data_IF_186351978097
#
_entry.id   IF_186351978097
#
_cell.length_a   1.000
_cell.length_b   1.000
_cell.length_c   1.000
_cell.angle_alpha   90.00
_cell.angle_beta   90.00
_cell.angle_gamma   90.00
#
_symmetry.space_group_name_H-M   'P 1'
#
loop_
_entity.id
_entity.type
_entity.pdbx_description
1 polymer ?
#
# COMPACT_ATOMS: atom_id res chain seq x y z
N UNK A 1 -14.04 -3.97 -5.17
CA UNK A 1 -15.07 -2.86 -5.75
C UNK A 1 -15.24 -2.27 -4.18
N UNK A 2 -15.55 -0.87 -4.37
CA UNK A 2 -15.83 0.17 -3.36
C UNK A 2 -16.49 -0.41 -1.99
N UNK A 3 -17.73 -1.26 -2.32
CA UNK A 3 -18.51 -1.51 -1.57
C UNK A 3 -17.72 -2.98 -0.26
N UNK A 4 -17.02 -3.08 -0.79
CA UNK A 4 -16.06 -4.58 0.22
C UNK A 4 -14.80 -4.01 0.91
N UNK A 5 -14.25 -2.09 0.33
CA UNK A 5 -13.78 -1.74 0.96
C UNK A 5 -13.52 -2.12 2.68
N UNK A 6 -14.12 -1.66 3.28
CA UNK A 6 -14.91 -2.04 4.44
C UNK A 6 -14.80 -3.28 5.51
N UNK A 7 -15.46 -4.07 4.39
CA UNK A 7 -15.00 -5.30 5.19
C UNK A 7 -13.95 -6.18 5.25
N UNK A 8 -13.24 -5.96 3.89
CA UNK A 8 -11.66 -6.21 3.94
C UNK A 8 -10.61 -5.47 4.93
N UNK A 9 -10.64 -4.21 5.16
CA UNK A 9 -9.90 -3.70 5.82
C UNK A 9 -10.37 -4.06 7.70
N UNK A 10 -11.43 -4.79 8.32
CA UNK A 10 -11.83 -4.80 9.30
C UNK A 10 -10.91 -6.91 9.27
N UNK A 11 -11.39 -7.35 8.09
CA UNK A 11 -10.62 -8.42 8.16
C UNK A 11 -9.59 -8.66 8.76
N UNK A 12 -8.66 -7.98 7.57
CA UNK A 12 -7.09 -7.61 7.52
C UNK A 12 -6.71 -7.00 9.19
N UNK A 13 -7.59 -6.02 9.54
CA UNK A 13 -7.17 -5.66 10.89
C UNK A 13 -6.96 -6.82 11.63
N UNK A 14 -7.78 -7.95 11.57
CA UNK A 14 -8.00 -8.90 12.58
C UNK A 14 -7.01 -9.78 12.76
N UNK A 15 -5.84 -10.04 11.81
CA UNK A 15 -5.07 -10.83 11.50
C UNK A 15 -4.24 -10.99 12.68
N UNK A 16 -3.62 -11.71 13.24
CA UNK A 16 -2.93 -11.45 14.29
C UNK A 16 -1.73 -11.18 14.43
N UNK A 17 -0.93 -11.11 13.26
CA UNK A 17 0.58 -10.73 12.95
C UNK A 17 0.40 -9.02 12.33
N UNK A 18 0.67 -7.97 12.88
CA UNK A 18 0.38 -6.91 12.66
C UNK A 18 1.34 -6.60 11.28
N UNK A 19 2.68 -7.18 10.88
CA UNK A 19 3.34 -7.02 9.80
C UNK A 19 2.57 -7.64 8.99
N UNK A 20 2.00 -8.54 8.87
CA UNK A 20 1.18 -9.05 7.71
C UNK A 20 -0.11 -8.07 7.39
N UNK A 21 -0.65 -7.43 8.43
CA UNK A 21 -1.89 -6.81 8.00
C UNK A 21 -1.42 -5.41 7.68
N UNK A 22 0.09 -4.76 7.89
CA UNK A 22 0.84 -3.89 7.24
C UNK A 22 1.08 -3.98 5.93
N UNK A 23 1.20 -5.15 5.57
CA UNK A 23 2.14 -5.15 4.15
C UNK A 23 0.99 -5.39 3.45
N UNK A 24 -0.06 -6.18 3.72
CA UNK A 24 -1.44 -6.25 3.04
C UNK A 24 -2.02 -5.23 2.79
N UNK A 25 -2.35 -3.96 4.06
CA UNK A 25 -2.67 -2.77 3.72
C UNK A 25 -1.86 -1.86 2.45
N UNK A 26 -0.24 -2.08 2.55
CA UNK A 26 0.22 -1.11 1.80
C UNK A 26 0.45 -1.76 0.63
N UNK A 27 0.17 -2.82 0.16
CA UNK A 27 -0.21 -3.73 -1.34
C UNK A 27 -1.77 -2.68 -1.23
N UNK A 28 -2.46 -2.58 -1.38
CA UNK A 28 -3.35 -1.99 -1.39
C UNK A 28 -3.59 -0.17 -1.86
N UNK A 29 -3.04 0.41 -0.57
CA UNK A 29 -2.90 1.85 -0.90
C UNK A 29 -1.81 2.22 -1.76
N UNK A 30 -0.35 1.18 -1.97
CA UNK A 30 0.15 1.72 -3.21
C UNK A 30 0.02 1.04 -4.23
N UNK A 31 -0.93 0.32 -4.49
CA UNK A 31 -0.98 -0.01 -5.91
C UNK A 31 0.31 -1.02 -6.63
N UNK A 32 1.25 -1.19 -6.08
CA UNK A 32 2.44 -1.95 -5.92
C UNK A 32 2.33 -3.62 -6.24
N UNK A 33 3.35 -3.99 -6.96
CA UNK A 33 3.13 -5.40 -7.34
C UNK A 33 3.51 -6.03 -5.72
N UNK A 34 2.98 -6.95 -5.44
CA UNK A 34 3.18 -7.69 -4.37
C UNK A 34 4.48 -8.52 -3.97
N UNK A 35 5.28 -8.41 -4.94
CA UNK A 35 6.74 -8.61 -4.41
C UNK A 35 7.65 -7.84 -4.49
N UNK A 36 7.11 -6.54 -4.68
CA UNK A 36 7.77 -5.24 -4.70
C UNK A 36 7.59 -4.30 -2.92
N UNK A 37 6.33 -5.00 -2.32
CA UNK A 37 5.88 -4.73 -1.30
C UNK A 37 7.05 -5.55 -0.56
N UNK A 38 6.70 -6.49 -0.69
CA UNK A 38 7.36 -7.75 0.08
C UNK A 38 8.81 -7.64 0.23
N UNK A 39 9.41 -6.91 -0.74
CA UNK A 39 10.75 -6.82 -0.89
C UNK A 39 11.54 -5.10 -0.66
N UNK A 40 10.02 -4.54 0.63
CA UNK A 40 10.53 -3.41 0.98
C UNK A 40 11.98 -3.42 2.05
N UNK A 41 12.37 -2.73 1.93
CA UNK A 41 13.52 -2.20 3.01
C UNK A 41 13.90 -1.34 4.01
N UNK A 42 14.25 -0.35 4.89
CA UNK A 42 13.67 0.51 6.06
C UNK A 42 15.03 1.94 5.02
N UNK A 43 15.89 1.38 4.38
CA UNK A 43 16.83 2.18 3.46
C UNK A 43 15.95 2.98 2.48
N UNK A 44 14.72 2.29 1.80
CA UNK A 44 13.70 2.55 0.97
C UNK A 44 12.65 3.85 1.56
N UNK A 45 12.59 3.94 2.82
CA UNK A 45 11.46 4.44 3.48
C UNK A 45 12.20 5.77 3.73
N UNK A 46 11.86 6.77 3.15
CA UNK A 46 12.80 8.64 3.49
C UNK A 46 11.56 8.97 4.33
N UNK A 47 11.25 9.32 5.51
CA UNK A 47 10.69 9.91 6.62
C UNK A 47 10.51 11.39 6.62
N UNK A 48 11.57 11.99 5.97
CA UNK A 48 11.99 13.36 5.86
C UNK A 48 11.77 14.04 4.38
N UNK A 49 11.66 13.50 3.77
CA UNK A 49 11.16 14.06 2.45
C UNK A 49 9.64 13.13 1.89
N UNK A 50 9.02 12.09 3.01
CA UNK A 50 7.64 11.53 2.56
C UNK A 50 8.02 10.61 1.33
N UNK A 51 9.15 10.29 1.34
CA UNK A 51 8.85 9.10 -0.02
C UNK A 51 9.30 7.33 -0.02
N UNK A 52 8.66 6.89 -0.84
CA UNK A 52 8.86 5.16 -0.74
C UNK A 52 9.94 5.46 -2.19
N UNK A 53 10.65 4.28 -1.73
CA UNK A 53 11.44 4.02 -3.17
C UNK A 53 10.95 2.91 -3.13
N UNK A 54 10.45 2.24 -4.64
CA UNK A 54 9.76 1.03 -4.54
C UNK A 54 10.88 0.44 -5.90
N UNK A 55 11.66 -0.84 -5.73
CA UNK A 55 12.16 -1.50 -6.72
C UNK A 55 11.76 -2.51 -7.45
N UNK A 56 12.09 -2.52 -8.54
CA UNK A 56 11.35 -3.21 -9.64
C UNK A 56 12.47 -4.15 -10.32
N UNK A 57 12.05 -4.91 -10.45
CA UNK A 57 13.52 -6.02 -10.77
C UNK A 57 13.81 -5.33 -12.27
N UNK A 58 12.89 -5.48 -13.24
CA UNK A 58 13.11 -4.95 -14.97
C UNK A 58 12.45 -3.55 -15.29
N UNK A 59 12.34 -2.97 -14.30
CA UNK A 59 12.21 -1.45 -14.58
C UNK A 59 12.54 -0.68 -13.58
N UNK A 60 13.35 -1.17 -13.01
CA UNK A 60 14.33 0.25 -12.03
C UNK A 60 13.62 0.48 -10.73
N UNK A 61 14.40 2.12 -10.55
CA UNK A 61 13.39 2.38 -8.97
C UNK A 61 12.39 3.26 -9.48
N UNK A 62 11.08 3.71 -8.97
CA UNK A 62 10.39 4.53 -8.89
C UNK A 62 10.31 5.30 -7.72
N UNK A 63 9.91 6.51 -7.19
CA UNK A 63 9.80 7.10 -6.22
C UNK A 63 8.05 7.33 -5.81
N UNK A 64 7.89 6.82 -5.03
CA UNK A 64 6.10 7.04 -4.45
C UNK A 64 6.06 7.77 -3.29
N UNK A 65 5.06 8.65 -2.99
CA UNK A 65 4.61 9.38 -1.95
C UNK A 65 4.36 8.18 -0.65
N UNK A 66 5.24 8.67 0.42
CA UNK A 66 4.90 7.79 1.54
C UNK A 66 3.70 9.01 2.63
N UNK A 67 2.24 8.59 1.99
CA UNK A 67 0.92 9.06 2.43
C UNK A 67 0.97 8.90 3.91
N UNK A 68 0.31 9.80 4.63
CA UNK A 68 0.23 10.14 6.62
C UNK A 68 -0.30 8.32 6.87
N UNK A 69 -1.45 7.51 6.29
CA UNK A 69 -1.70 6.41 6.91
C UNK A 69 -0.68 5.47 6.86
N UNK A 70 0.06 5.37 5.61
CA UNK A 70 1.21 4.74 5.60
C UNK A 70 2.13 4.72 6.29
N UNK A 71 2.50 5.99 6.77
CA UNK A 71 3.58 6.34 7.48
C UNK A 71 3.47 6.25 9.01
N UNK A 72 1.98 5.46 9.29
CA UNK A 72 1.37 5.19 10.96
C UNK A 72 1.69 3.83 11.07
N UNK A 73 1.22 3.22 9.34
CA UNK A 73 1.65 1.30 9.44
C UNK A 73 2.99 1.52 9.51
N UNK A 74 3.77 2.11 9.06
CA UNK A 74 5.38 1.85 8.81
C UNK A 74 6.08 2.05 10.23
N UNK A 75 5.24 3.26 10.95
CA UNK A 75 6.11 3.63 12.39
C UNK A 75 5.59 2.67 13.44
N UNK A 76 4.38 1.95 13.71
CA UNK A 76 4.12 0.84 14.58
C UNK A 76 5.28 -0.42 13.73
N UNK A 77 5.50 -0.53 12.92
CA UNK A 77 5.95 -2.23 13.04
C UNK A 77 7.58 -2.30 13.49
N UNK A 78 7.47 -3.31 14.06
CA UNK A 78 9.35 -3.70 14.75
C UNK A 78 10.33 -3.80 13.63
N UNK A 79 11.12 -3.11 13.76
CA UNK A 79 12.69 -3.01 13.25
C UNK A 79 13.16 -4.35 13.55
N UNK A 80 13.22 -5.25 13.06
CA UNK A 80 13.98 -6.50 13.48
C UNK A 80 15.29 -6.14 12.57
N UNK A 81 15.11 -6.26 11.69
CA UNK A 81 16.10 -6.30 10.53
C UNK A 81 16.02 -5.12 9.35
N UNK A 82 16.80 -5.44 8.07
CA UNK A 82 16.67 -4.20 7.51
C UNK A 82 15.34 -4.07 6.59
N UNK A 83 14.65 -5.62 6.43
CA UNK A 83 13.40 -5.40 5.83
C UNK A 83 12.36 -4.96 6.79
N UNK A 84 11.10 -4.39 6.04
CA UNK A 84 9.67 -3.58 6.11
C UNK A 84 9.21 -4.58 6.96
N UNK A 85 8.72 -5.57 5.94
CA UNK A 85 7.96 -6.73 6.75
C UNK A 85 9.02 -7.82 6.85
N UNK A 86 9.57 -7.67 8.47
CA UNK A 86 10.59 -9.07 8.67
C UNK A 86 9.65 -10.21 8.85
N UNK A 87 9.98 -11.60 8.56
CA UNK A 87 9.82 -13.03 9.41
C UNK A 87 10.79 -13.44 9.77
N UNK A 88 10.35 -13.78 11.01
CA UNK A 88 11.07 -15.11 11.61
C UNK A 88 11.17 -16.24 11.19
N UNK A 89 10.80 -16.90 10.37
CA UNK A 89 10.52 -18.21 9.70
C UNK A 89 10.97 -18.20 8.12
N UNK A 90 11.18 -16.94 7.88
CA UNK A 90 11.62 -17.04 6.21
C UNK A 90 13.25 -16.97 6.52
N UNK A 91 13.76 -18.14 5.97
CA UNK A 91 15.57 -18.25 5.64
C UNK A 91 16.32 -16.87 5.20
N UNK A 92 15.13 -16.17 3.89
CA UNK A 92 15.71 -14.62 4.07
C UNK A 92 15.96 -13.20 5.34
N UNK A 93 15.28 -13.67 5.87
CA UNK A 93 14.48 -12.40 7.27
C UNK A 93 12.74 -11.43 6.46
N UNK A 94 12.81 -11.73 5.63
CA UNK A 94 11.66 -11.07 4.96
C UNK A 94 10.34 -12.40 4.98
N UNK A 95 9.24 -11.21 5.24
CA UNK A 95 8.39 -11.71 4.43
C UNK A 95 7.96 -12.13 3.43
N UNK A 96 7.65 -13.55 2.78
CA UNK A 96 7.30 -13.99 1.48
C UNK A 96 6.29 -14.61 1.05
N UNK A 97 5.25 -15.29 2.47
CA UNK A 97 4.14 -15.71 2.13
C UNK A 97 2.76 -15.29 2.39
N UNK A 98 2.67 -13.80 2.39
CA UNK A 98 1.14 -13.60 3.35
C UNK A 98 -0.12 -13.87 2.61
N UNK A 99 0.07 -14.78 1.41
CA UNK A 99 -1.45 -15.30 0.21
C UNK A 99 -2.13 -16.17 1.92
N UNK A 100 -2.15 -17.17 2.26
CA UNK A 100 -2.69 -17.99 3.53
C UNK A 100 -3.71 -17.01 4.62
N UNK A 101 -2.90 -16.20 5.36
CA UNK A 101 -3.40 -15.46 6.26
C UNK A 101 -4.59 -14.28 5.11
N UNK A 102 -4.17 -13.94 4.00
CA UNK A 102 -5.45 -12.99 3.43
C UNK A 102 -6.20 -13.60 2.86
N UNK A 103 -6.05 -14.77 2.20
CA UNK A 103 -7.38 -16.15 1.67
C UNK A 103 -8.60 -15.73 2.99
N UNK A 104 -7.45 -16.13 3.89
CA UNK A 104 -8.79 -16.75 5.43
C UNK A 104 -9.43 -15.36 5.46
N UNK A 105 -8.76 -14.12 5.61
CA UNK A 105 -9.33 -12.99 5.85
C UNK A 105 -10.71 -12.67 5.15
N UNK A 106 -9.96 -12.85 3.59
CA UNK A 106 -11.07 -12.56 2.33
C UNK A 106 -12.72 -13.26 2.67
N UNK A 107 -12.09 -14.71 2.96
CA UNK A 107 -13.27 -15.75 3.34
C UNK A 107 -14.41 -15.47 4.05
N UNK A 108 -13.11 -14.90 5.24
CA UNK A 108 -14.19 -14.43 6.86
C UNK A 108 -14.95 -13.07 6.42
N UNK A 109 -14.59 -12.09 5.18
CA UNK A 109 -15.38 -10.60 4.92
C UNK A 109 -16.36 -11.37 3.26
N UNK A 110 -16.28 -12.87 2.97
CA UNK A 110 -17.26 -12.80 2.17
C UNK A 110 -16.51 -12.29 0.91
N UNK A 111 -15.63 -12.19 0.64
CA UNK A 111 -14.88 -11.59 -0.46
C UNK A 111 -13.45 -12.86 -1.18
N UNK A 112 -14.26 -14.19 -1.03
CA UNK A 112 -13.39 -14.86 -2.10
C UNK A 112 -12.63 -14.84 -3.29
N UNK A 113 -12.24 -15.44 -3.77
CA UNK A 113 -11.25 -15.14 -5.10
C UNK A 113 -10.61 -13.50 -4.73
N UNK A 114 -10.71 -12.81 -3.88
CA UNK A 114 -9.39 -11.80 -4.10
C UNK A 114 -8.11 -11.77 -3.88
N UNK A 115 -7.06 -12.16 -4.55
CA UNK A 115 -5.95 -12.33 -4.51
C UNK A 115 -4.70 -11.07 -4.11
N UNK A 116 -3.22 -11.35 -3.67
CA UNK A 116 -2.70 -10.18 -3.96
C UNK A 116 -2.70 -9.08 -4.96
N UNK A 117 -2.32 -9.87 -6.69
CA UNK A 117 -2.85 -9.24 -7.80
C UNK A 117 -3.94 -8.38 -8.06
N UNK A 118 -5.04 -9.06 -6.98
CA UNK A 118 -6.43 -8.20 -7.06
C UNK A 118 -6.65 -7.11 -5.86
N UNK A 119 -5.41 -7.05 -5.23
CA UNK A 119 -5.03 -5.33 -4.32
C UNK A 119 -5.11 -4.28 -5.16
N UNK A 120 -3.59 -4.42 -6.30
CA UNK A 120 -3.30 -3.66 -7.04
C UNK A 120 -4.62 -3.39 -8.27
N UNK A 121 -4.97 -4.21 -9.01
CA UNK A 121 -6.25 -4.16 -9.35
C UNK A 121 -6.91 -3.37 -9.04
N UNK A 122 -7.63 -3.28 -7.01
CA UNK A 122 -8.63 -2.45 -6.48
C UNK A 122 -8.23 -1.00 -6.83
N UNK A 123 -6.80 -1.05 -5.96
CA UNK A 123 -6.28 0.30 -6.35
C UNK A 123 -6.61 1.38 -8.07
N UNK A 124 -6.33 0.83 -8.88
CA UNK A 124 -6.85 1.23 -10.42
C UNK A 124 -8.23 1.35 -10.27
N UNK A 125 -9.07 0.22 -9.85
CA UNK A 125 -10.65 0.78 -9.89
C UNK A 125 -10.85 1.41 -9.17
N UNK A 126 -10.20 1.90 -7.61
CA UNK A 126 -10.70 2.73 -6.91
C UNK A 126 -10.52 4.18 -7.12
N UNK A 127 -9.86 4.23 -7.51
CA UNK A 127 -9.41 5.64 -8.15
C UNK A 127 -10.47 6.12 -9.53
N UNK A 128 -10.77 5.48 -10.05
CA UNK A 128 -11.63 6.26 -10.75
C UNK A 128 -13.10 6.59 -9.96
N UNK A 129 -13.42 6.19 -9.18
CA UNK A 129 -14.17 7.04 -8.46
C UNK A 129 -13.71 8.63 -7.47
N UNK A 130 -12.40 8.66 -8.29
CA UNK A 130 -12.05 9.94 -7.59
C UNK A 130 -11.36 10.71 -9.12
N UNK A 131 -11.51 10.13 -10.05
CA UNK A 131 -11.16 10.81 -11.51
C UNK A 131 -10.39 10.91 -11.39
N UNK A 132 -8.73 10.42 -10.92
CA UNK A 132 -8.15 10.48 -10.34
C UNK A 132 -7.41 10.07 -11.98
N UNK A 133 -5.94 10.97 -12.89
CA UNK A 133 -5.74 11.24 -13.97
C UNK A 133 -4.73 9.63 -14.01
N UNK A 134 -5.24 8.66 -15.21
CA UNK A 134 -4.53 7.70 -15.33
C UNK A 134 -2.99 7.51 -15.37
N UNK A 135 -2.57 8.55 -16.00
CA UNK A 135 -0.80 9.22 -16.24
C UNK A 135 -0.47 9.39 -14.27
N UNK A 136 -0.79 9.47 -13.48
CA UNK A 136 -0.96 9.55 -11.87
C UNK A 136 -0.87 8.04 -11.48
N UNK A 137 -1.68 7.12 -11.51
CA UNK A 137 -2.08 6.34 -11.56
C UNK A 137 -0.73 5.40 -12.01
N UNK A 138 -1.12 5.23 -13.23
CA UNK A 138 0.40 4.56 -13.96
C UNK A 138 1.42 4.44 -13.30
N UNK A 139 1.93 6.02 -12.87
CA UNK A 139 3.38 6.46 -12.26
C UNK A 139 3.70 5.70 -10.87
N UNK A 140 2.31 5.74 -9.86
CA UNK A 140 2.41 5.38 -8.49
C UNK A 140 2.62 4.05 -9.01
N UNK A 141 1.69 3.28 -9.67
CA UNK A 141 1.43 1.72 -9.53
C UNK A 141 2.78 1.29 -10.10
N UNK A 142 3.70 2.52 -10.93
CA UNK A 142 5.01 1.93 -12.15
C UNK A 142 4.08 0.87 -12.94
N UNK A 143 3.82 1.38 -13.60
CA UNK A 143 2.99 1.22 -15.70
C UNK A 143 3.63 2.19 -16.49
N UNK A 144 4.90 0.94 -17.05
CA UNK A 144 5.72 1.97 -18.27
C UNK A 144 4.12 2.46 -19.19
N UNK A 145 4.45 3.29 -20.06
CA UNK A 145 3.12 3.63 -20.91
C UNK A 145 3.74 2.83 -22.17
N UNK A 146 2.83 2.72 -22.90
CA UNK A 146 3.18 1.79 -24.14
C UNK A 146 4.21 2.81 -25.59
N UNK A 147 4.90 2.07 -26.42
CA UNK A 147 5.81 2.77 -27.09
C UNK A 147 4.93 3.85 -27.78
N UNK A 148 3.90 3.85 -28.54
CA UNK A 148 3.02 5.18 -28.79
C UNK A 148 2.83 6.38 -27.48
N UNK A 149 2.38 6.06 -26.67
CA UNK A 149 2.31 7.07 -25.47
C UNK A 149 3.78 7.25 -24.51
N UNK A 150 4.63 6.70 -24.92
CA UNK A 150 5.84 7.22 -24.55
C UNK A 150 6.73 8.52 -24.54
N UNK A 151 5.97 9.28 -25.88
CA UNK A 151 6.54 10.59 -26.39
C UNK A 151 6.09 11.25 -25.88
N UNK A 152 4.83 10.89 -25.37
CA UNK A 152 4.05 12.26 -24.30
C UNK A 152 4.03 11.96 -22.35
N UNK A 153 4.96 10.68 -22.19
CA UNK A 153 5.15 10.89 -21.05
C UNK A 153 5.44 11.92 -19.91
N UNK A 154 4.97 12.28 -19.51
CA UNK A 154 4.97 12.93 -18.09
C UNK A 154 5.52 12.81 -16.88
N UNK A 155 6.50 12.37 -16.59
CA UNK A 155 7.29 11.92 -15.36
C UNK A 155 6.66 13.36 -13.93
N UNK A 156 6.16 13.09 -13.22
CA UNK A 156 5.19 14.03 -12.35
C UNK A 156 6.12 14.02 -11.17
N UNK A 157 6.45 15.42 -10.83
CA UNK A 157 7.16 15.45 -9.25
C UNK A 157 6.50 14.46 -8.27
N UNK A 158 7.78 14.56 -7.35
CA UNK A 158 6.71 13.31 -6.22
C UNK A 158 5.86 14.10 -5.46
N UNK A 159 5.90 15.53 -5.11
CA UNK A 159 4.95 16.52 -4.88
C UNK A 159 3.79 16.43 -5.41
N UNK A 160 3.90 16.92 -6.45
CA UNK A 160 2.18 16.32 -7.61
C UNK A 160 1.79 14.96 -7.56
N UNK A 161 2.41 14.16 -7.34
CA UNK A 161 1.97 12.61 -6.79
C UNK A 161 1.04 12.67 -5.69
N UNK A 162 2.14 13.53 -4.70
CA UNK A 162 1.39 13.45 -3.24
C UNK A 162 0.42 13.87 -3.04
N UNK A 163 -0.29 14.87 -3.78
CA UNK A 163 -1.35 15.74 -3.74
C UNK A 163 -2.83 14.63 -4.04
N UNK A 164 -2.47 13.68 -5.10
CA UNK A 164 -3.31 12.92 -5.32
C UNK A 164 -3.09 11.83 -4.37
N UNK A 165 -1.94 10.81 -4.01
CA UNK A 165 -1.92 9.61 -3.17
C UNK A 165 -2.50 10.17 -1.85
N UNK A 166 -2.18 10.87 -1.63
CA UNK A 166 -2.66 11.55 -0.15
C UNK A 166 -4.33 11.60 -0.22
N UNK A 167 -4.69 12.40 -1.42
CA UNK A 167 -6.17 12.07 -1.69
C UNK A 167 -6.98 10.70 -1.76
N UNK A 168 -6.41 9.96 -2.29
CA UNK A 168 -6.54 8.41 -2.72
C UNK A 168 -6.70 8.16 -1.40
N UNK A 169 -5.76 8.07 -0.63
CA UNK A 169 -5.67 7.29 0.89
C UNK A 169 -6.67 7.61 1.74
N UNK A 170 -6.99 9.26 1.67
CA UNK A 170 -8.12 9.41 2.73
C UNK A 170 -9.06 8.83 1.99
N UNK A 171 -9.91 8.93 0.63
CA UNK A 171 -11.19 8.38 0.22
C UNK A 171 -10.75 6.66 0.45
N UNK A 172 -10.03 6.08 0.86
CA UNK A 172 -9.93 4.41 0.69
C UNK A 172 -10.20 4.33 2.27
N UNK A 173 -9.59 5.55 3.68
CA UNK A 173 -9.84 4.82 4.06
C UNK A 173 -11.55 5.33 5.00
N UNK A 174 -11.96 6.55 4.17
CA UNK A 174 -13.21 7.15 4.31
C UNK A 174 -14.25 6.04 3.99
N UNK A 175 -14.20 5.13 2.67
CA UNK A 175 -14.96 3.59 2.61
C UNK A 175 -14.53 2.76 3.46
N UNK A 176 -13.57 2.78 4.39
CA UNK A 176 -13.18 1.54 4.98
C UNK A 176 -13.60 1.61 6.45
N UNK A 177 -14.33 2.96 6.88
CA UNK A 177 -15.02 3.38 7.74
C UNK A 177 -13.41 3.48 8.92
N UNK A 178 -12.82 3.79 8.80
CA UNK A 178 -11.32 4.35 9.65
C UNK A 178 -11.15 5.75 9.63
N UNK A 179 -11.36 5.91 11.01
CA UNK A 179 -11.13 7.50 11.59
C UNK A 179 -9.97 7.51 11.65
N UNK A 180 -8.93 8.01 10.39
CA UNK A 180 -7.78 8.11 11.19
C UNK A 180 -6.90 9.77 10.82
N UNK A 181 -6.30 10.83 12.08
CA UNK A 181 -6.07 12.09 12.25
C UNK A 181 -4.31 12.18 11.85
N UNK A 182 -4.14 12.11 10.76
CA UNK A 182 -2.52 12.47 10.43
C UNK A 182 -1.54 13.23 11.18
N UNK A 183 -2.60 14.53 12.39
CA UNK A 183 -2.01 15.24 13.15
C UNK A 183 -1.72 14.46 14.53
N UNK A 184 -2.48 13.37 14.72
CA UNK A 184 -2.19 12.14 15.87
C UNK A 184 -0.47 11.51 15.93
N UNK A 185 0.25 11.83 17.64
CA UNK A 185 1.07 11.41 17.75
C UNK A 185 1.67 9.91 17.07
N UNK A 186 2.40 9.38 16.31
CA UNK A 186 2.16 8.27 15.78
C UNK A 186 2.72 7.42 16.95
N UNK A 187 2.00 5.93 17.05
CA UNK A 187 2.15 5.21 18.28
C UNK A 187 0.43 5.67 19.11
N UNK A 188 0.42 6.56 19.31
CA UNK A 188 -1.04 6.83 19.76
C UNK A 188 -2.21 5.57 19.60
N UNK A 189 -2.54 4.72 19.90
CA UNK A 189 -3.32 4.04 19.55
C UNK A 189 -4.58 4.09 20.47
N UNK A 190 -5.71 5.14 19.57
CA UNK A 190 -7.02 5.21 20.48
C UNK A 190 -7.63 4.30 20.40
N UNK A 191 -8.13 3.83 21.31
CA UNK A 191 -9.36 2.67 21.25
C UNK A 191 -10.83 3.58 20.62
N UNK A 192 -11.32 2.82 20.03
CA UNK A 192 -12.50 3.06 19.03
C UNK A 192 -13.57 2.79 20.62
N UNK A 193 -14.32 3.70 20.74
CA UNK A 193 -15.29 3.55 21.49
C UNK A 193 -16.64 3.17 20.89
#
# INVERSE_FOLDING_TARGET
>A
QREQVAAWFVAVQQIQSPVIAACLQMMLLTGARPGEVLALRWEDVNTQWKGISIRDKVEGTREIPATPYMLHLLAALPRRNEWVFPSNTSASGCLTEPNNPHTRACKAAGLEGLTLHGLRRSFASLTEWLEVPAGVVAQIQGHKPSATAEKHYKVRPLELLRVHHERIEAWILEQAGIVFDAQAVPGALRAVA
#
